data_IF_544664357515
#
_entry.id   IF_544664357515
#
_cell.length_a   1.000
_cell.length_b   1.000
_cell.length_c   1.000
_cell.angle_alpha   90.00
_cell.angle_beta   90.00
_cell.angle_gamma   90.00
#
_symmetry.space_group_name_H-M   'P 1'
#
loop_
_entity.id
_entity.type
_entity.pdbx_description
1 polymer ?
#
# COMPACT_ATOMS: atom_id res chain seq x y z
N UNK A 1 0.41 -21.18 15.96
CA UNK A 1 -1.05 -20.73 15.60
C UNK A 1 -1.11 -20.08 14.73
N UNK A 2 -2.32 -20.06 13.98
CA UNK A 2 -2.62 -19.64 12.52
C UNK A 2 -2.04 -17.93 12.46
N UNK A 3 -1.56 -17.41 11.99
CA UNK A 3 -1.52 -16.20 12.07
C UNK A 3 -3.21 -14.88 12.10
N UNK A 4 -3.27 -14.07 12.76
CA UNK A 4 -4.19 -13.37 12.63
C UNK A 4 -4.57 -12.81 11.36
N UNK A 5 -5.94 -12.99 10.41
CA UNK A 5 -6.65 -12.61 9.36
C UNK A 5 -7.69 -11.65 9.56
N UNK A 6 -7.42 -11.38 8.03
CA UNK A 6 -8.94 -10.55 7.63
C UNK A 6 -10.01 -11.46 7.67
N UNK A 7 -11.25 -11.20 7.65
CA UNK A 7 -12.67 -12.51 6.85
C UNK A 7 -12.47 -12.63 5.33
N UNK A 8 -12.64 -13.81 5.16
CA UNK A 8 -12.80 -13.88 3.66
C UNK A 8 -14.42 -14.21 3.36
N UNK A 9 -14.62 -12.88 2.45
CA UNK A 9 -15.79 -12.94 1.83
C UNK A 9 -15.89 -13.01 0.17
N UNK A 10 -17.15 -13.51 -0.30
CA UNK A 10 -17.12 -12.85 -1.60
C UNK A 10 -16.56 -11.96 -2.71
N UNK A 11 -16.43 -10.74 -2.07
CA UNK A 11 -15.57 -9.72 -2.52
C UNK A 11 -14.24 -9.46 -2.77
N UNK A 12 -13.50 -10.08 -1.26
CA UNK A 12 -12.36 -10.44 -1.34
C UNK A 12 -11.24 -12.27 -1.75
N UNK A 13 -12.06 -12.94 -1.22
CA UNK A 13 -11.61 -14.03 -1.98
C UNK A 13 -11.26 -14.52 -3.22
N UNK A 14 -9.92 -14.78 -3.26
CA UNK A 14 -8.83 -15.18 -5.07
C UNK A 14 -9.90 -16.28 -5.90
N UNK A 15 -9.92 -16.27 -6.51
CA UNK A 15 -10.41 -17.10 -7.66
C UNK A 15 -9.40 -17.60 -7.86
N UNK A 16 -8.38 -16.81 -9.04
CA UNK A 16 -7.36 -17.38 -9.87
C UNK A 16 -6.20 -17.54 -8.97
N UNK A 17 -5.28 -18.83 -9.25
CA UNK A 17 -4.14 -18.55 -8.40
C UNK A 17 -4.29 -18.23 -6.90
N UNK A 18 -5.04 -19.16 -6.61
CA UNK A 18 -5.63 -18.63 -5.10
C UNK A 18 -3.98 -19.22 -3.91
N UNK A 19 -3.51 -20.13 -4.35
CA UNK A 19 -2.42 -20.52 -3.30
C UNK A 19 -1.37 -19.12 -3.14
N UNK A 20 -1.63 -17.86 -3.94
CA UNK A 20 -0.67 -16.75 -4.43
C UNK A 20 -1.29 -15.67 -3.21
N UNK A 21 -2.97 -16.23 -2.42
CA UNK A 21 -3.36 -14.99 -1.63
C UNK A 21 -3.00 -15.33 -0.12
N UNK A 22 -2.59 -13.79 0.21
CA UNK A 22 -3.13 -13.93 1.90
C UNK A 22 -3.75 -13.08 2.29
N UNK A 23 -4.47 -13.18 3.61
CA UNK A 23 -5.37 -12.53 4.61
C UNK A 23 -4.63 -12.06 5.95
N UNK A 24 -3.62 -12.48 6.56
CA UNK A 24 -3.01 -11.96 7.23
C UNK A 24 -3.23 -10.68 7.51
N UNK A 25 -3.02 -9.94 8.71
CA UNK A 25 -2.69 -8.57 9.11
C UNK A 25 -1.67 -7.99 8.27
N UNK A 26 -0.26 -9.02 8.61
CA UNK A 26 0.96 -8.12 8.40
C UNK A 26 1.49 -8.55 7.28
N UNK A 27 0.94 -9.38 6.03
CA UNK A 27 1.41 -8.92 4.85
C UNK A 27 0.48 -7.75 4.18
N UNK A 28 -1.19 -7.53 4.64
CA UNK A 28 -2.02 -6.38 4.19
C UNK A 28 -1.11 -5.55 4.23
N UNK A 29 -1.27 -4.97 5.94
CA UNK A 29 -0.78 -3.92 6.44
C UNK A 29 0.75 -3.24 5.98
N UNK A 30 1.35 -4.08 5.88
CA UNK A 30 3.02 -4.19 5.23
C UNK A 30 2.62 -3.74 3.61
N UNK A 31 2.07 -4.39 2.80
CA UNK A 31 1.52 -3.76 1.19
C UNK A 31 1.21 -2.50 1.10
N UNK A 32 0.04 -1.71 2.14
CA UNK A 32 -0.53 -0.89 2.10
C UNK A 32 0.37 0.38 2.33
N UNK A 33 1.11 0.16 3.96
CA UNK A 33 1.81 1.13 4.24
C UNK A 33 3.39 1.51 3.72
N UNK A 34 3.77 0.50 2.96
CA UNK A 34 4.63 0.76 1.94
C UNK A 34 4.51 0.76 0.69
N UNK A 35 3.55 0.98 0.39
CA UNK A 35 3.18 1.70 -1.03
C UNK A 35 3.03 3.07 -1.01
N UNK A 36 3.72 3.79 -1.77
CA UNK A 36 4.03 5.11 -1.81
C UNK A 36 2.78 5.74 -2.24
N UNK A 37 1.62 5.55 -3.08
CA UNK A 37 0.15 6.34 -3.33
C UNK A 37 -0.83 4.93 -3.60
N UNK A 38 -1.83 5.05 -2.60
CA UNK A 38 -3.14 4.02 -2.54
C UNK A 38 -4.03 4.38 -3.74
N UNK A 39 -4.41 3.68 -4.24
CA UNK A 39 -5.70 3.68 -5.03
C UNK A 39 -7.13 3.56 -4.37
N UNK A 40 -7.80 4.96 -4.27
CA UNK A 40 -9.09 4.65 -3.78
C UNK A 40 -10.11 4.74 -4.64
N UNK A 41 -10.89 3.73 -3.92
CA UNK A 41 -12.28 3.66 -5.57
C UNK A 41 -13.51 3.38 -4.51
N UNK A 42 -14.56 4.21 -5.13
CA UNK A 42 -15.96 4.47 -5.01
C UNK A 42 -16.86 4.77 -6.06
N UNK A 43 -17.71 4.62 -5.63
CA UNK A 43 -19.34 4.89 -6.56
C UNK A 43 -19.68 6.33 -6.61
N UNK A 44 -19.57 7.16 -7.34
CA UNK A 44 -20.17 8.36 -7.47
C UNK A 44 -21.94 8.50 -7.78
N UNK A 45 -22.89 8.30 -7.04
CA UNK A 45 -24.11 8.48 -7.58
C UNK A 45 -24.44 8.99 -8.68
N UNK A 46 -23.92 10.19 -9.19
CA UNK A 46 -24.03 11.09 -10.16
C UNK A 46 -23.62 10.89 -11.51
N UNK A 47 -22.66 9.72 -11.18
CA UNK A 47 -22.04 8.88 -12.62
C UNK A 47 -21.68 7.34 -12.75
N UNK A 48 -21.53 6.86 -14.15
CA UNK A 48 -21.93 5.10 -14.17
C UNK A 48 -20.60 5.33 -13.56
N UNK A 49 -19.10 5.66 -13.68
CA UNK A 49 -17.87 5.31 -13.41
C UNK A 49 -17.63 5.03 -11.98
N UNK A 50 -17.18 4.07 -11.68
CA UNK A 50 -16.06 3.97 -10.32
C UNK A 50 -15.44 5.32 -10.48
N UNK A 51 -15.18 5.86 -9.22
CA UNK A 51 -14.15 6.76 -9.12
C UNK A 51 -12.91 6.35 -8.50
N UNK A 52 -11.25 6.38 -9.19
CA UNK A 52 -10.40 6.24 -8.63
C UNK A 52 -9.50 7.18 -8.45
N UNK A 53 -9.21 7.94 -7.15
CA UNK A 53 -8.07 8.39 -6.62
C UNK A 53 -6.79 8.29 -5.94
N UNK A 54 -5.71 8.82 -6.21
CA UNK A 54 -4.87 8.45 -5.59
C UNK A 54 -4.38 9.33 -4.28
N UNK A 55 -4.46 8.68 -3.48
CA UNK A 55 -3.84 8.88 -1.98
C UNK A 55 -2.76 8.66 -1.22
N UNK A 56 -2.11 9.32 -0.26
CA UNK A 56 -1.53 9.22 1.10
C UNK A 56 -1.87 8.77 1.93
N UNK A 57 -1.64 7.18 2.89
CA UNK A 57 -2.89 6.92 4.28
C UNK A 57 -1.78 5.54 4.42
N UNK A 58 -2.38 5.34 5.56
CA UNK A 58 -1.53 4.55 6.28
C UNK A 58 -2.49 4.00 7.32
N UNK A 59 -2.02 2.44 7.55
CA UNK A 59 -3.04 1.51 8.94
C UNK A 59 -2.85 2.28 10.08
N UNK A 60 -3.58 2.24 11.05
CA UNK A 60 -2.71 2.86 12.41
C UNK A 60 -4.59 2.03 13.44
N UNK A 61 -4.29 2.38 14.72
CA UNK A 61 -5.29 1.89 15.81
C UNK A 61 -5.25 3.29 16.51
N UNK A 62 -6.09 3.96 16.29
CA UNK A 62 -6.32 5.07 17.83
C UNK A 62 -6.89 5.02 19.18
N UNK A 63 -7.80 4.02 19.32
CA UNK A 63 -8.64 2.88 19.86
C UNK A 63 -7.11 2.34 21.37
N UNK A 64 -6.45 2.02 20.39
CA UNK A 64 -5.58 1.12 21.01
C UNK A 64 -4.15 1.35 19.83
N UNK A 65 -3.29 2.43 20.60
CA UNK A 65 -2.16 2.54 19.84
C UNK A 65 -1.02 1.89 20.23
N UNK A 66 -0.94 1.12 21.02
CA UNK A 66 0.17 0.43 21.68
C UNK A 66 0.14 -1.25 21.04
N UNK A 67 -1.32 -1.32 20.26
CA UNK A 67 -1.55 -3.09 19.59
C UNK A 67 -0.21 -3.44 18.47
N UNK A 68 -0.39 -4.36 18.38
CA UNK A 68 0.54 -5.14 17.18
C UNK A 68 -0.26 -4.98 16.23
N UNK A 69 0.27 -4.32 15.27
CA UNK A 69 -0.21 -4.15 14.07
C UNK A 69 -0.43 -5.80 13.54
N UNK A 70 0.56 -6.09 13.27
CA UNK A 70 0.34 -7.46 13.02
C UNK A 70 -0.96 -8.61 13.71
N UNK A 71 -1.04 -8.66 14.56
CA UNK A 71 -1.92 -9.21 15.59
C UNK A 71 -3.12 -8.63 15.48
N UNK A 72 -3.53 -7.64 15.45
CA UNK A 72 -4.92 -6.82 15.40
C UNK A 72 -5.35 -6.13 14.13
N UNK A 73 -6.77 -6.25 13.71
CA UNK A 73 -7.12 -5.45 12.78
C UNK A 73 -6.75 -3.86 12.89
N UNK A 74 -6.48 -2.82 12.08
CA UNK A 74 -6.12 -1.73 12.19
C UNK A 74 -7.32 -1.17 11.05
N UNK A 75 -7.44 0.20 11.41
CA UNK A 75 -8.41 1.13 10.47
C UNK A 75 -7.22 1.73 9.12
N UNK A 76 -7.81 2.35 8.26
CA UNK A 76 -7.00 3.03 7.72
C UNK A 76 -7.10 4.36 7.14
N UNK A 77 -6.12 4.96 7.30
CA UNK A 77 -6.26 6.39 7.77
C UNK A 77 -5.95 7.07 6.22
N UNK A 78 -6.49 7.61 5.96
CA UNK A 78 -6.43 8.82 4.04
C UNK A 78 -6.53 10.05 4.34
N UNK A 79 -5.24 10.83 3.96
CA UNK A 79 -5.48 12.02 3.82
C UNK A 79 -6.16 12.49 2.45
N UNK A 80 -7.08 13.04 3.03
CA UNK A 80 -7.26 13.56 1.46
C UNK A 80 -9.22 14.05 2.10
N UNK A 81 -9.62 15.04 1.08
CA UNK A 81 -10.87 15.90 1.03
C UNK A 81 -11.79 15.52 -0.24
N UNK A 82 -12.56 13.98 -0.28
CA UNK A 82 -13.21 13.34 -0.86
C UNK A 82 -14.23 14.28 -0.45
N UNK A 83 -14.76 15.12 -2.03
CA UNK A 83 -15.52 16.40 -1.84
C UNK A 83 -16.50 16.03 -1.08
N UNK A 84 -16.71 17.23 0.01
CA UNK A 84 -17.90 17.14 0.92
C UNK A 84 -19.00 16.78 0.35
N UNK A 85 -19.44 16.91 -1.17
CA UNK A 85 -20.43 16.73 -1.57
C UNK A 85 -20.72 15.54 -1.76
N UNK A 86 -19.70 14.22 -2.48
CA UNK A 86 -20.09 13.08 -2.06
C UNK A 86 -20.12 12.72 -0.30
N UNK A 87 -19.64 12.87 0.39
CA UNK A 87 -20.52 12.18 2.07
C UNK A 87 -21.26 13.58 1.89
N UNK A 88 -21.93 14.57 1.68
CA UNK A 88 -23.20 15.16 1.96
C UNK A 88 -24.55 14.84 0.78
N UNK A 89 -24.34 13.95 -0.25
CA UNK A 89 -25.06 13.14 -1.11
C UNK A 89 -25.32 11.91 -0.43
N UNK A 90 -24.33 11.69 0.68
CA UNK A 90 -24.61 10.79 1.92
C UNK A 90 -25.73 10.46 2.36
N UNK A 91 -26.77 11.29 2.14
CA UNK A 91 -27.83 11.48 2.92
C UNK A 91 -28.40 10.10 2.00
N UNK A 92 -27.78 8.86 1.25
CA UNK A 92 -28.10 7.79 1.11
C UNK A 92 -26.79 6.90 1.20
N UNK A 93 -25.57 7.05 2.21
CA UNK A 93 -24.60 6.26 2.65
C UNK A 93 -25.23 5.77 4.00
N UNK A 94 -25.29 4.54 4.25
CA UNK A 94 -25.44 3.96 5.47
C UNK A 94 -25.22 4.32 6.78
N UNK A 95 -25.34 3.84 7.91
CA UNK A 95 -24.89 4.09 9.41
C UNK A 95 -23.52 3.72 9.28
N UNK A 96 -22.93 3.14 8.49
CA UNK A 96 -21.40 2.62 8.40
C UNK A 96 -20.54 3.30 7.71
N UNK A 97 -20.86 4.38 6.72
CA UNK A 97 -20.39 5.41 5.98
C UNK A 97 -20.38 5.13 4.51
N UNK A 98 -19.33 5.51 3.57
CA UNK A 98 -19.11 5.46 2.16
C UNK A 98 -18.26 4.62 2.28
N UNK A 99 -18.96 3.14 1.27
CA UNK A 99 -18.40 1.90 0.78
C UNK A 99 -17.59 2.54 0.30
N UNK A 100 -16.10 2.11 0.38
CA UNK A 100 -14.52 2.10 -0.89
C UNK A 100 -14.10 1.25 -0.76
N UNK A 101 -13.19 0.91 -1.94
CA UNK A 101 -12.16 -0.10 -2.30
C UNK A 101 -10.88 0.63 -2.03
N UNK A 102 -9.57 0.36 -1.14
CA UNK A 102 -8.32 0.96 -1.26
C UNK A 102 -7.20 -0.43 -2.03
N UNK A 103 -6.93 -0.09 -3.23
CA UNK A 103 -5.52 -0.77 -3.50
C UNK A 103 -4.39 -0.17 -3.72
N UNK A 104 -3.65 -0.73 -2.99
CA UNK A 104 -1.62 -0.80 -2.94
C UNK A 104 -1.09 -2.07 -3.99
N UNK A 105 -0.42 -1.62 -4.67
CA UNK A 105 0.66 -2.68 -5.29
C UNK A 105 1.73 -1.73 -5.86
N UNK A 106 2.92 -3.17 -5.34
CA UNK A 106 4.65 -2.87 -6.11
C UNK A 106 4.72 -4.07 -7.19
N UNK A 107 5.45 -4.31 -7.94
CA UNK A 107 6.46 -4.55 -8.85
C UNK A 107 7.47 -5.03 -8.11
N UNK A 108 7.93 -6.15 -7.75
CA UNK A 108 8.87 -6.35 -7.79
C UNK A 108 10.34 -7.23 -8.62
N UNK A 109 9.36 -7.69 -9.86
CA UNK A 109 10.63 -8.44 -10.88
C UNK A 109 9.87 -8.71 -12.26
N UNK A 110 10.92 -8.64 -13.48
CA UNK A 110 9.78 -8.93 -14.40
C UNK A 110 10.60 -10.21 -14.77
N UNK A 111 9.38 -11.48 -15.00
CA UNK A 111 9.86 -12.94 -15.05
C UNK A 111 9.98 -13.65 -16.54
N UNK A 112 11.13 -13.70 -16.90
CA UNK A 112 11.15 -13.97 -18.18
C UNK A 112 11.22 -15.60 -18.51
N UNK A 113 10.27 -16.34 -19.03
CA UNK A 113 10.44 -17.12 -19.35
C UNK A 113 10.08 -18.29 -21.15
N UNK A 114 10.25 -19.45 -21.27
CA UNK A 114 10.86 -19.90 -22.51
C UNK A 114 9.70 -19.55 -23.55
N UNK A 115 8.62 -19.32 -23.29
CA UNK A 115 7.47 -18.95 -23.81
C UNK A 115 6.38 -17.70 -23.61
N UNK A 116 6.19 -17.17 -24.53
CA UNK A 116 5.81 -15.90 -24.34
C UNK A 116 4.10 -16.29 -23.40
N UNK A 117 3.40 -17.10 -23.05
CA UNK A 117 2.29 -17.28 -22.25
C UNK A 117 2.76 -17.56 -20.38
N UNK A 118 4.11 -17.95 -20.33
CA UNK A 118 4.73 -18.05 -19.07
C UNK A 118 5.65 -16.90 -18.61
N UNK A 119 5.90 -15.84 -19.46
CA UNK A 119 5.80 -14.48 -19.12
C UNK A 119 5.43 -13.90 -17.86
N UNK A 120 5.96 -13.30 -16.75
CA UNK A 120 5.35 -12.62 -15.55
C UNK A 120 6.00 -12.01 -15.04
N UNK A 121 5.21 -11.40 -13.86
CA UNK A 121 6.33 -10.31 -13.04
C UNK A 121 6.20 -10.72 -11.44
N UNK A 122 6.90 -11.31 -10.60
CA UNK A 122 6.62 -10.94 -9.27
C UNK A 122 5.98 -9.50 -8.83
N UNK A 123 5.03 -9.40 -8.35
CA UNK A 123 4.32 -8.62 -7.48
C UNK A 123 3.73 -9.14 -6.06
N UNK A 124 3.53 -7.66 -5.12
CA UNK A 124 2.58 -7.40 -4.52
C UNK A 124 1.79 -7.16 -4.03
N UNK A 125 0.28 -7.16 -3.46
CA UNK A 125 -0.56 -6.63 -3.96
C UNK A 125 -1.78 -6.45 -3.05
N UNK A 126 -2.43 -5.48 -2.18
CA UNK A 126 -3.09 -5.65 -1.22
C UNK A 126 -4.24 -4.78 -1.86
N UNK A 127 -5.99 -5.22 -1.32
CA UNK A 127 -7.31 -4.74 -1.80
C UNK A 127 -7.84 -4.83 -0.57
N UNK A 128 -8.20 -3.50 0.03
CA UNK A 128 -9.30 -3.39 1.20
C UNK A 128 -10.08 -2.72 1.36
N UNK A 129 -11.60 -3.62 1.40
CA UNK A 129 -12.84 -3.21 1.33
C UNK A 129 -13.23 -2.89 2.49
N UNK A 130 -13.74 -1.23 2.90
CA UNK A 130 -14.54 -0.86 4.09
C UNK A 130 -15.46 0.40 3.95
N UNK A 131 -15.61 0.90 5.17
CA UNK A 131 -16.10 2.42 4.45
C UNK A 131 -15.95 3.43 5.71
N UNK A 132 -16.06 4.26 4.93
CA UNK A 132 -14.78 5.57 5.23
C UNK A 132 -15.87 6.67 5.61
N UNK A 133 -15.00 7.23 6.79
CA UNK A 133 -16.15 8.02 7.60
C UNK A 133 -14.97 9.64 7.81
N UNK A 134 -15.76 10.81 7.57
CA UNK A 134 -14.56 11.86 8.34
C UNK A 134 -14.20 11.70 9.74
N UNK A 135 -13.38 11.76 10.02
CA UNK A 135 -12.61 12.34 11.22
C UNK A 135 -12.50 13.58 12.02
N UNK A 136 -13.53 13.57 12.48
CA UNK A 136 -13.91 14.55 13.46
C UNK A 136 -13.92 15.19 14.71
N UNK A 137 -13.08 14.00 15.97
CA UNK A 137 -12.95 14.32 16.85
C UNK A 137 -10.95 14.45 16.75
N UNK A 138 -10.40 15.94 17.18
CA UNK A 138 -9.50 16.45 16.95
C UNK A 138 -8.21 15.79 17.09
N UNK A 139 -8.23 14.96 18.72
CA UNK A 139 -7.40 14.04 19.06
C UNK A 139 -6.48 12.89 17.71
N UNK A 140 -8.19 12.24 17.26
CA UNK A 140 -7.97 11.07 16.11
C UNK A 140 -7.15 11.86 15.23
N UNK A 141 -8.05 13.07 14.60
CA UNK A 141 -6.96 13.82 13.50
C UNK A 141 -5.83 13.95 13.46
N UNK A 142 -5.04 14.59 14.61
CA UNK A 142 -3.40 14.91 14.82
C UNK A 142 -3.40 13.37 14.99
N UNK A 143 -3.69 12.68 15.54
CA UNK A 143 -3.17 11.27 15.62
C UNK A 143 -2.87 10.64 14.24
N UNK A 144 -4.10 10.84 13.04
CA UNK A 144 -3.98 10.12 11.63
C UNK A 144 -3.16 11.13 10.93
N UNK A 145 -2.49 12.17 11.08
CA UNK A 145 -1.97 13.26 10.49
C UNK A 145 -0.73 12.92 10.80
N UNK A 146 -0.16 12.76 12.11
CA UNK A 146 0.85 12.10 12.27
C UNK A 146 1.48 10.38 11.94
N UNK A 147 0.69 9.95 11.90
CA UNK A 147 0.83 8.52 11.42
C UNK A 147 0.95 8.68 9.79
N UNK A 148 0.52 9.02 9.06
CA UNK A 148 0.23 9.65 7.59
C UNK A 148 1.70 9.95 6.93
N UNK A 149 2.13 11.04 8.07
CA UNK A 149 3.34 11.80 7.60
C UNK A 149 4.47 10.97 8.26
N UNK A 150 4.43 10.30 9.10
CA UNK A 150 5.43 9.54 9.76
C UNK A 150 5.86 7.73 8.98
N UNK A 151 4.75 7.69 8.27
CA UNK A 151 4.32 6.51 7.41
C UNK A 151 5.44 6.87 6.45
N UNK A 152 5.36 7.79 5.50
CA UNK A 152 6.14 8.50 4.17
C UNK A 152 7.75 8.65 4.78
N UNK A 153 7.63 9.53 6.11
CA UNK A 153 9.19 10.10 6.46
C UNK A 153 8.96 9.18 7.79
N UNK A 154 9.55 8.69 8.35
CA UNK A 154 9.81 8.21 9.97
C UNK A 154 10.49 9.61 10.57
N UNK A 155 9.74 10.14 11.62
CA UNK A 155 10.08 11.22 12.69
C UNK A 155 9.74 12.40 11.77
N UNK A 156 9.33 12.34 10.17
CA UNK A 156 9.43 14.10 9.86
C UNK A 156 8.08 14.75 10.45
N UNK A 157 7.49 13.60 11.07
CA UNK A 157 6.37 15.10 12.19
C UNK A 157 7.14 15.68 13.26
N UNK A 158 7.69 15.25 14.07
CA UNK A 158 8.07 15.67 14.96
C UNK A 158 9.44 16.76 14.24
N UNK A 159 10.31 16.65 13.34
CA UNK A 159 10.89 17.40 12.76
C UNK A 159 10.38 18.78 11.44
N UNK A 160 9.09 18.24 11.74
CA UNK A 160 8.49 20.11 10.77
C UNK A 160 8.09 20.63 12.02
N UNK A 161 7.72 21.58 11.76
CA UNK A 161 6.98 22.68 12.43
C UNK A 161 5.17 22.10 13.01
N UNK A 162 5.58 22.05 14.54
CA UNK A 162 4.27 21.56 15.31
C UNK A 162 3.93 22.44 16.45
N UNK A 163 2.36 22.39 16.96
CA UNK A 163 1.61 21.79 16.12
C UNK A 163 1.10 22.42 15.27
N UNK A 164 0.42 21.58 13.83
CA UNK A 164 -0.73 22.37 13.16
C UNK A 164 -0.94 23.55 13.47
N UNK A 165 -1.36 24.28 12.67
CA UNK A 165 -2.24 25.87 13.02
C UNK A 165 -3.41 25.41 12.54
N UNK A 166 -5.10 26.17 13.54
CA UNK A 166 -6.01 26.28 13.50
C UNK A 166 -6.51 26.24 12.11
N UNK A 167 -6.02 27.05 11.19
CA UNK A 167 -5.96 27.28 9.23
C UNK A 167 -5.85 26.10 8.40
N UNK A 168 -4.37 25.48 9.26
CA UNK A 168 -4.02 24.15 8.22
C UNK A 168 -5.09 22.76 8.26
N UNK A 169 -5.59 22.57 9.85
CA UNK A 169 -6.17 21.83 10.38
C UNK A 169 -7.65 21.67 9.43
N UNK A 170 -8.63 23.34 9.76
CA UNK A 170 -9.60 23.65 9.15
C UNK A 170 -9.61 23.25 7.15
N UNK A 171 -8.52 22.85 6.38
CA UNK A 171 -8.57 22.72 5.29
C UNK A 171 -8.02 21.73 5.32
N UNK A 172 -7.50 20.90 5.82
CA UNK A 172 -7.02 19.06 5.89
C UNK A 172 -8.17 18.28 6.30
N UNK A 173 -8.95 17.57 5.63
CA UNK A 173 -9.77 16.39 6.05
C UNK A 173 -9.17 15.43 6.04
N UNK A 174 -9.02 14.15 6.88
CA UNK A 174 -8.68 13.25 6.87
C UNK A 174 -10.04 12.19 7.15
N UNK A 175 -9.66 10.94 6.05
CA UNK A 175 -10.73 10.19 6.46
C UNK A 175 -10.19 9.05 7.05
N UNK A 176 -11.08 8.11 7.93
CA UNK A 176 -10.96 6.89 8.51
C UNK A 176 -11.70 5.84 7.73
N UNK A 177 -11.33 5.06 7.87
CA UNK A 177 -11.73 3.55 6.73
C UNK A 177 -11.52 2.59 7.41
N UNK A 178 -12.72 2.05 8.18
CA UNK A 178 -13.16 0.85 8.76
C UNK A 178 -13.43 -0.56 7.88
N UNK A 179 -12.37 -1.23 8.12
CA UNK A 179 -11.89 -2.40 6.79
C UNK A 179 -12.75 -3.31 7.45
N UNK A 180 -13.85 -3.68 6.55
CA UNK A 180 -14.73 -5.07 6.78
C UNK A 180 -13.86 -6.25 6.27
N UNK A 181 -13.33 -6.23 5.04
CA UNK A 181 -12.18 -7.27 4.61
C UNK A 181 -10.88 -6.47 4.18
N UNK A 182 -10.28 -7.85 3.96
CA UNK A 182 -9.15 -7.47 2.73
C UNK A 182 -8.18 -8.76 2.39
N UNK A 183 -7.24 -8.39 1.12
CA UNK A 183 -6.98 -9.57 0.66
C UNK A 183 -5.60 -9.06 -0.03
N UNK A 184 -4.52 -10.17 0.10
CA UNK A 184 -3.30 -9.82 -0.78
C UNK A 184 -2.90 -10.82 -1.97
N UNK A 185 -2.40 -10.81 -2.74
CA UNK A 185 -1.75 -11.28 -3.80
C UNK A 185 -0.97 -11.00 -4.27
N UNK A 186 0.44 -11.99 -3.90
CA UNK A 186 1.75 -12.17 -3.85
C UNK A 186 2.21 -13.13 -4.13
N UNK A 187 3.24 -12.76 -5.89
CA UNK A 187 3.64 -14.10 -6.80
C UNK A 187 5.42 -13.73 -6.47
N UNK A 188 5.99 -14.81 -6.49
CA UNK A 188 7.53 -14.85 -6.39
C UNK A 188 8.21 -15.73 -6.97
N UNK A 189 9.59 -16.23 -7.47
CA UNK A 189 9.92 -16.53 -7.75
C UNK A 189 10.43 -16.68 -9.35
N UNK A 190 11.22 -17.82 -9.60
CA UNK A 190 11.61 -17.79 -11.07
C UNK A 190 10.38 -18.18 -12.15
N UNK A 191 10.92 -17.79 -13.52
CA UNK A 191 9.58 -18.66 -14.36
C UNK A 191 9.51 -20.19 -14.26
N UNK A 192 8.13 -20.88 -15.03
CA UNK A 192 7.96 -21.72 -14.67
C UNK A 192 7.11 -22.27 -16.16
N UNK A 193 8.19 -22.99 -16.52
CA UNK A 193 8.26 -23.70 -18.25
C UNK A 193 7.29 -24.42 -18.27
N UNK A 194 7.00 -24.86 -19.51
CA UNK A 194 6.34 -26.41 -20.18
C UNK A 194 7.22 -26.99 -19.93
N UNK A 195 6.73 -28.69 -19.79
CA UNK A 195 8.24 -29.62 -19.86
C UNK A 195 8.55 -29.99 -21.63
N UNK A 196 7.32 -29.89 -22.19
CA UNK A 196 8.08 -29.64 -23.78
C UNK A 196 8.90 -28.57 -24.10
N UNK A 197 8.88 -27.45 -23.96
CA UNK A 197 9.93 -25.96 -23.64
C UNK A 197 11.06 -26.81 -23.37
N UNK A 198 11.06 -27.05 -22.07
CA UNK A 198 12.27 -27.58 -21.27
C UNK A 198 13.28 -28.67 -22.23
N UNK A 199 12.20 -29.03 -22.55
CA UNK A 199 13.03 -30.24 -23.24
C UNK A 199 13.46 -30.28 -24.63
N UNK A 200 13.34 -28.98 -25.20
CA UNK A 200 13.63 -28.41 -26.36
C UNK A 200 15.07 -27.70 -26.34
N UNK A 201 16.26 -28.21 -26.53
CA UNK A 201 17.50 -27.72 -26.51
C UNK A 201 17.95 -26.44 -27.23
N UNK A 202 17.19 -26.68 -28.34
CA UNK A 202 17.82 -25.39 -29.56
C UNK A 202 17.17 -24.06 -29.05
N UNK A 203 15.69 -24.11 -28.11
CA UNK A 203 15.12 -22.95 -27.55
C UNK A 203 15.48 -22.49 -26.81
N UNK A 204 15.80 -22.98 -25.51
CA UNK A 204 16.82 -23.48 -24.22
C UNK A 204 18.36 -22.58 -24.40
N UNK A 205 19.05 -23.08 -26.06
CA UNK A 205 20.24 -22.23 -25.63
C UNK A 205 20.09 -20.96 -26.93
N UNK A 206 18.84 -20.66 -27.46
CA UNK A 206 18.75 -19.17 -28.26
C UNK A 206 17.92 -18.76 -26.88
N UNK A 207 17.08 -18.67 -25.86
CA UNK A 207 15.74 -17.85 -25.02
C UNK A 207 16.96 -17.75 -23.76
N UNK A 208 16.92 -16.69 -23.26
CA UNK A 208 17.18 -16.43 -21.81
C UNK A 208 16.42 -16.65 -21.24
N UNK A 209 16.13 -17.27 -20.24
CA UNK A 209 15.08 -16.90 -18.66
C UNK A 209 15.81 -16.52 -17.38
N UNK A 210 14.95 -15.79 -16.64
CA UNK A 210 15.25 -15.43 -15.44
C UNK A 210 14.20 -14.32 -14.51
N UNK A 211 14.66 -13.78 -13.88
CA UNK A 211 14.07 -12.78 -13.41
C UNK A 211 14.75 -11.49 -13.34
N UNK A 212 14.24 -10.48 -14.11
CA UNK A 212 14.77 -9.17 -13.67
C UNK A 212 14.19 -8.17 -12.58
N UNK A 213 14.40 -7.92 -11.33
CA UNK A 213 14.37 -7.36 -10.24
C UNK A 213 14.21 -6.35 -10.25
N UNK A 214 13.19 -5.55 -9.92
CA UNK A 214 13.05 -3.86 -9.98
C UNK A 214 12.10 -3.74 -8.55
N UNK A 215 12.95 -2.61 -7.51
CA UNK A 215 12.52 -1.79 -6.60
C UNK A 215 12.41 -0.44 -6.96
N UNK A 216 12.15 0.23 -5.54
CA UNK A 216 11.89 2.18 -5.79
C UNK A 216 13.39 2.72 -5.51
N UNK A 217 13.43 3.47 -5.48
CA UNK A 217 15.13 3.73 -5.56
C UNK A 217 14.77 5.51 -4.68
N UNK A 218 14.79 5.64 -3.61
CA UNK A 218 14.71 7.50 -3.41
C UNK A 218 15.77 7.90 -3.69
N UNK A 219 15.92 8.76 -4.70
CA UNK A 219 17.36 9.18 -4.99
C UNK A 219 18.04 10.71 -4.11
N UNK A 220 18.61 11.30 -4.10
CA UNK A 220 19.51 12.20 -3.27
C UNK A 220 18.69 13.67 -3.38
N UNK A 221 18.91 13.45 -1.78
CA UNK A 221 17.67 15.05 -1.37
C UNK A 221 18.44 16.39 -2.01
N UNK A 222 17.11 17.07 -2.63
CA UNK A 222 17.29 18.37 -3.31
C UNK A 222 17.00 19.17 -2.53
N UNK A 223 17.85 20.23 -1.69
CA UNK A 223 17.49 21.53 -0.82
C UNK A 223 16.34 22.55 -1.75
N UNK A 224 15.45 22.82 -1.15
CA UNK A 224 14.33 23.47 -1.06
C UNK A 224 15.08 24.91 -1.83
N UNK A 225 14.20 25.99 -2.61
CA UNK A 225 15.00 27.23 -2.61
C UNK A 225 14.82 28.34 -1.18
N UNK A 226 13.77 27.78 -0.71
CA UNK A 226 13.79 28.50 1.13
C UNK A 226 14.79 27.73 1.83
N UNK A 227 15.44 26.78 1.72
CA UNK A 227 15.88 25.59 2.53
C UNK A 227 17.28 26.77 3.70
N UNK A 228 16.95 26.43 4.81
CA UNK A 228 18.37 27.42 5.66
C UNK A 228 18.99 26.51 6.09
N UNK A 229 19.31 25.21 6.61
CA UNK A 229 19.99 23.85 6.51
C UNK A 229 21.11 24.14 5.73
N UNK A 230 22.36 24.15 6.20
CA UNK A 230 23.52 23.45 4.78
C UNK A 230 23.74 22.36 4.36
N UNK A 231 23.16 21.27 5.31
CA UNK A 231 23.27 20.01 5.19
C UNK A 231 22.15 19.46 5.64
N UNK A 232 21.71 18.44 4.37
CA UNK A 232 20.63 17.32 5.00
C UNK A 232 19.98 16.54 6.14
N UNK A 233 19.60 16.71 6.99
CA UNK A 233 19.35 16.29 8.40
C UNK A 233 19.41 14.57 8.62
N UNK A 234 20.55 13.97 9.22
CA UNK A 234 20.85 12.86 9.16
C UNK A 234 19.93 11.81 9.11
N UNK A 235 18.75 11.93 9.70
CA UNK A 235 17.49 11.19 9.47
C UNK A 235 16.74 10.34 8.25
N UNK A 236 16.98 11.66 7.60
CA UNK A 236 16.37 11.74 6.40
C UNK A 236 17.13 10.89 4.98
N UNK A 237 18.81 10.83 5.12
CA UNK A 237 20.09 10.20 4.77
C UNK A 237 19.81 8.36 5.08
N UNK A 238 20.17 8.62 6.40
CA UNK A 238 19.65 7.30 7.39
C UNK A 238 18.31 6.73 6.55
N UNK A 239 17.45 7.08 6.20
CA UNK A 239 15.37 6.36 5.56
C UNK A 239 16.09 5.73 4.39
N UNK A 240 16.46 7.16 3.66
CA UNK A 240 16.80 6.98 2.17
C UNK A 240 17.54 5.68 2.15
N UNK A 241 18.91 5.84 2.45
CA UNK A 241 19.30 4.70 2.08
C UNK A 241 18.96 3.30 3.05
N UNK A 242 18.77 3.43 4.47
CA UNK A 242 17.98 1.88 4.36
C UNK A 242 16.93 1.51 3.85
N UNK A 243 16.04 2.31 3.10
CA UNK A 243 14.75 2.18 2.64
C UNK A 243 15.32 1.34 1.16
N UNK A 244 16.09 2.04 0.83
CA UNK A 244 16.50 1.53 -0.70
C UNK A 244 17.27 0.04 -0.60
N UNK A 245 18.09 0.26 0.46
CA UNK A 245 18.21 -1.04 0.42
C UNK A 245 17.61 -2.44 0.63
N UNK A 246 16.60 -2.45 1.71
CA UNK A 246 15.03 -2.57 2.36
C UNK A 246 14.52 -3.00 0.47
N UNK A 247 14.04 -2.61 0.23
CA UNK A 247 13.65 -2.80 -1.45
C UNK A 247 14.25 -3.42 -2.16
N UNK A 248 15.95 -3.30 -2.30
CA UNK A 248 16.39 -4.00 -2.94
C UNK A 248 16.79 -5.37 -2.61
N UNK A 249 17.00 -5.86 -1.06
CA UNK A 249 17.01 -6.63 -1.13
C UNK A 249 15.78 -7.59 -1.00
N UNK A 250 14.25 -7.07 -0.76
CA UNK A 250 13.27 -7.56 -1.12
C UNK A 250 12.56 -8.18 -2.43
N UNK A 251 13.29 -7.13 -3.35
CA UNK A 251 13.23 -7.43 -4.88
C UNK A 251 14.31 -9.10 -5.10
N UNK A 252 15.52 -8.81 -4.69
CA UNK A 252 16.17 -10.27 -4.70
C UNK A 252 15.62 -11.44 -4.11
N UNK A 253 15.19 -11.15 -2.97
CA UNK A 253 14.27 -12.10 -1.90
C UNK A 253 13.22 -12.97 -3.04
N UNK A 254 12.75 -11.87 -3.59
CA UNK A 254 11.30 -12.37 -4.12
C UNK A 254 12.04 -13.34 -5.12
N UNK A 255 12.58 -13.28 -5.61
CA UNK A 255 13.29 -14.31 -6.82
C UNK A 255 13.68 -15.23 -6.39
N UNK A 256 14.44 -15.72 -5.21
CA UNK A 256 15.26 -16.91 -4.57
C UNK A 256 13.90 -17.65 -4.09
N UNK A 257 13.04 -17.08 -3.19
CA UNK A 257 11.97 -17.54 -2.96
C UNK A 257 11.31 -18.90 -3.96
N UNK A 258 10.81 -19.84 -3.35
CA UNK A 258 9.85 -20.70 -3.86
C UNK A 258 8.02 -19.85 -3.95
N UNK A 259 7.54 -19.65 -4.83
CA UNK A 259 6.48 -18.82 -5.01
C UNK A 259 5.05 -19.70 -5.30
#
# INVERSE_FOLDING_TARGET
MASPEYPKTTANKLGRLPKRGRYDYETVHTIINTAPVLHVSFNDPEQPFPVVLPFLGCTANFDDQDADPNATDQDLYIHGYVSGRIFKSGKNSSEEGLPITVAASHIDGLVLALAPFHNSCNYRSAVVYGYATLVTDEAERLYAMHKITDNLLPERWAKSRNPPTKAELQSTSILRVKVSSASAKVRLGGPSDERADLKNEELRKNVWTGVVPVWLQWGEPIPGEDNGPEEVEDYIERWRLMENERGRMGAFDAIQKKG
#
